data_IF_847785461144
#
_entry.id   IF_847785461144
#
_cell.length_a   1.000
_cell.length_b   1.000
_cell.length_c   1.000
_cell.angle_alpha   90.00
_cell.angle_beta   90.00
_cell.angle_gamma   90.00
#
_symmetry.space_group_name_H-M   'P 1'
#
loop_
_entity.id
_entity.type
_entity.pdbx_description
1 polymer ?
#
# COMPACT_ATOMS: atom_id res chain seq x y z
N UNK A 1 61.21 -52.07 -8.10
CA UNK A 1 61.02 -50.28 -8.40
C UNK A 1 59.85 -49.50 -7.81
N UNK A 2 59.78 -49.36 -6.50
CA UNK A 2 61.22 -48.61 -5.50
C UNK A 2 60.97 -46.77 -5.35
N UNK A 3 60.52 -47.30 -3.84
CA UNK A 3 61.24 -46.78 -2.66
C UNK A 3 61.88 -45.87 -2.37
N UNK A 4 61.28 -44.64 -1.48
CA UNK A 4 62.13 -43.53 -0.69
C UNK A 4 60.85 -42.71 -0.54
N UNK A 5 60.65 -42.88 0.80
CA UNK A 5 60.95 -42.71 2.10
C UNK A 5 61.84 -41.74 2.40
N UNK A 6 62.48 -40.85 3.44
CA UNK A 6 62.49 -40.76 4.75
C UNK A 6 61.91 -39.51 5.32
N UNK A 7 61.68 -39.68 6.56
CA UNK A 7 61.68 -38.41 7.78
C UNK A 7 62.51 -37.95 7.95
N UNK A 8 62.76 -36.67 9.03
CA UNK A 8 63.22 -36.89 10.12
C UNK A 8 63.35 -35.46 10.85
N UNK A 9 62.55 -35.20 12.08
CA UNK A 9 63.24 -34.36 13.19
C UNK A 9 63.90 -33.02 13.24
N UNK A 10 62.98 -31.71 13.82
CA UNK A 10 63.14 -31.21 15.01
C UNK A 10 64.44 -30.14 15.19
N UNK A 11 63.82 -28.90 15.61
CA UNK A 11 64.72 -27.97 15.59
C UNK A 11 63.66 -26.67 16.88
N UNK A 12 63.79 -27.07 18.31
CA UNK A 12 63.21 -25.52 19.07
C UNK A 12 64.55 -26.37 20.32
N UNK A 13 64.39 -25.40 20.97
CA UNK A 13 63.60 -24.05 21.82
C UNK A 13 63.90 -22.63 22.26
N UNK A 14 63.35 -21.88 22.25
CA UNK A 14 63.35 -20.96 23.57
C UNK A 14 61.88 -20.26 23.58
N UNK A 15 61.22 -20.71 24.92
CA UNK A 15 60.96 -19.51 25.95
C UNK A 15 60.04 -18.66 26.04
N UNK A 16 58.87 -18.36 26.16
CA UNK A 16 58.04 -19.12 27.79
C UNK A 16 56.31 -18.69 27.35
N UNK A 17 55.71 -19.52 27.99
CA UNK A 17 54.84 -19.78 29.10
C UNK A 17 53.75 -18.68 29.11
N UNK A 18 52.17 -19.11 29.22
CA UNK A 18 51.14 -19.81 29.37
C UNK A 18 49.92 -19.33 29.37
N UNK A 19 49.26 -19.72 28.83
CA UNK A 19 48.57 -20.95 28.69
C UNK A 19 47.02 -20.74 30.06
N UNK A 20 46.35 -20.37 30.23
CA UNK A 20 44.86 -20.89 30.11
C UNK A 20 43.29 -20.43 29.60
N UNK A 21 42.40 -21.05 30.22
CA UNK A 21 41.19 -21.63 30.11
C UNK A 21 39.75 -20.61 29.92
N UNK A 22 39.23 -20.88 28.62
CA UNK A 22 37.43 -19.96 28.95
C UNK A 22 36.89 -20.06 29.56
N UNK A 23 35.96 -19.07 30.02
CA UNK A 23 34.82 -19.46 30.90
C UNK A 23 33.50 -18.44 30.13
N UNK A 24 32.25 -18.88 29.96
CA UNK A 24 30.81 -18.26 29.75
C UNK A 24 30.63 -17.06 30.41
N UNK A 25 30.36 -16.26 29.70
CA UNK A 25 29.12 -14.82 30.13
C UNK A 25 28.73 -14.48 28.89
N UNK A 26 27.41 -14.27 28.67
CA UNK A 26 26.75 -13.98 29.60
C UNK A 26 25.64 -12.31 29.22
N UNK A 27 24.66 -12.27 29.07
CA UNK A 27 24.67 -10.57 28.61
C UNK A 27 24.99 -9.62 28.84
N UNK A 28 25.86 -8.90 28.88
CA UNK A 28 26.58 -7.75 29.77
C UNK A 28 27.67 -6.40 28.08
N UNK A 29 27.40 -7.25 26.96
CA UNK A 29 28.26 -6.12 25.95
C UNK A 29 27.91 -5.34 24.94
N UNK A 30 26.75 -5.26 24.84
CA UNK A 30 26.07 -3.82 24.35
C UNK A 30 26.65 -2.54 24.95
N UNK A 31 26.58 -2.52 26.24
CA UNK A 31 27.26 -0.93 27.39
C UNK A 31 29.17 -0.89 25.95
N UNK A 32 29.88 -1.87 26.42
CA UNK A 32 30.47 -2.08 25.84
C UNK A 32 31.16 -1.35 24.42
N UNK A 33 30.20 -2.29 23.43
CA UNK A 33 30.28 -1.63 22.38
C UNK A 33 29.63 -0.30 21.94
N UNK A 34 28.46 0.55 22.90
CA UNK A 34 28.47 1.92 22.47
C UNK A 34 29.75 2.55 23.51
N UNK A 35 30.22 2.35 24.03
CA UNK A 35 31.39 3.00 24.74
C UNK A 35 32.32 3.20 23.84
N UNK A 36 32.61 2.10 23.17
CA UNK A 36 33.75 1.92 22.11
C UNK A 36 33.66 3.11 20.90
N UNK A 37 32.34 2.96 20.49
CA UNK A 37 31.97 3.69 19.22
C UNK A 37 31.72 5.22 20.03
N UNK A 38 31.73 5.51 20.59
CA UNK A 38 31.47 7.19 21.17
C UNK A 38 33.11 7.60 21.46
N UNK A 39 33.96 7.00 21.53
CA UNK A 39 35.34 7.19 21.76
C UNK A 39 36.10 7.25 20.07
N UNK A 40 35.67 6.31 19.26
CA UNK A 40 36.04 7.00 17.58
C UNK A 40 35.05 7.54 16.93
N UNK A 41 34.30 8.29 17.59
CA UNK A 41 33.15 8.82 16.62
C UNK A 41 32.36 8.61 15.74
N UNK A 42 32.16 6.97 15.68
CA UNK A 42 31.43 6.50 14.52
C UNK A 42 30.24 6.56 14.27
N UNK A 43 29.77 6.87 13.34
CA UNK A 43 28.09 7.27 13.29
C UNK A 43 27.37 5.93 13.44
N UNK A 44 26.31 5.67 14.27
CA UNK A 44 25.38 4.59 14.40
C UNK A 44 23.65 4.54 13.36
N UNK A 45 23.32 3.69 12.94
CA UNK A 45 22.30 3.51 12.39
C UNK A 45 20.66 3.88 12.80
N UNK A 46 19.86 4.75 12.24
CA UNK A 46 18.84 5.76 13.11
C UNK A 46 17.27 4.63 12.70
N UNK A 47 17.44 3.60 13.94
CA UNK A 47 16.45 3.12 13.88
C UNK A 47 16.15 2.21 15.39
N UNK A 48 16.70 2.66 16.51
CA UNK A 48 16.69 2.35 17.44
C UNK A 48 17.21 3.16 18.80
N UNK A 49 15.83 4.25 18.79
CA UNK A 49 15.77 5.42 19.80
C UNK A 49 14.62 5.90 20.30
N UNK A 50 13.29 4.86 20.17
CA UNK A 50 11.91 5.29 21.05
C UNK A 50 11.82 4.39 21.35
N UNK A 51 12.34 3.36 21.80
CA UNK A 51 12.00 2.17 23.15
C UNK A 51 12.51 2.36 24.66
N UNK A 52 11.72 2.73 25.10
CA UNK A 52 12.76 3.35 27.10
C UNK A 52 12.87 5.06 26.94
N UNK A 53 12.44 5.93 27.87
CA UNK A 53 11.49 5.40 29.26
C UNK A 53 10.89 6.75 29.43
N UNK A 54 9.31 6.74 30.53
CA UNK A 54 8.39 7.52 31.07
C UNK A 54 9.06 8.11 32.65
N UNK A 55 9.29 8.80 33.04
CA UNK A 55 9.17 9.58 34.55
C UNK A 55 9.97 10.40 35.07
N UNK A 56 9.06 11.88 35.36
CA UNK A 56 10.07 12.51 36.33
C UNK A 56 10.61 13.99 36.19
N UNK A 57 9.94 14.88 35.90
CA UNK A 57 9.79 16.18 36.36
C UNK A 57 11.30 17.14 37.05
N UNK A 58 11.40 18.44 36.56
CA UNK A 58 11.81 19.82 37.05
C UNK A 58 13.28 19.72 37.56
N UNK A 59 13.83 20.38 37.62
CA UNK A 59 13.81 22.30 37.38
C UNK A 59 15.03 23.05 36.96
N UNK A 60 14.91 23.27 36.17
CA UNK A 60 16.16 25.23 36.18
C UNK A 60 17.60 25.92 35.70
N UNK A 61 17.93 25.42 34.42
CA UNK A 61 18.18 27.23 34.19
C UNK A 61 19.88 27.53 34.49
N UNK A 62 20.51 28.20 33.58
CA UNK A 62 20.71 28.52 31.91
C UNK A 62 22.03 28.45 31.08
N UNK A 63 21.67 28.65 30.37
CA UNK A 63 23.04 29.34 29.06
C UNK A 63 23.00 29.49 27.75
N UNK A 64 22.52 30.19 27.11
CA UNK A 64 22.11 30.53 25.79
C UNK A 64 22.97 31.03 24.62
N UNK A 65 22.94 30.79 23.17
CA UNK A 65 23.31 31.34 22.01
C UNK A 65 23.95 30.26 21.02
N UNK A 66 23.58 29.63 20.17
CA UNK A 66 22.48 29.93 19.03
C UNK A 66 22.15 28.61 18.40
N UNK A 67 20.83 28.19 18.30
CA UNK A 67 20.59 27.57 16.71
C UNK A 67 18.74 27.79 16.23
N UNK A 68 18.93 27.65 15.42
CA UNK A 68 17.29 27.87 15.31
C UNK A 68 16.35 27.03 14.66
N UNK A 69 15.85 26.45 16.05
CA UNK A 69 14.98 25.07 15.81
C UNK A 69 13.26 25.24 15.13
N UNK A 70 13.20 25.06 14.16
CA UNK A 70 11.76 25.00 13.81
C UNK A 70 10.89 24.33 14.75
N UNK A 71 10.18 24.95 15.39
CA UNK A 71 8.79 24.36 16.54
C UNK A 71 8.00 24.33 15.87
N UNK A 72 6.91 23.38 16.16
CA UNK A 72 5.30 22.57 15.54
C UNK A 72 5.08 23.25 16.77
N UNK A 73 3.69 24.27 16.54
CA UNK A 73 3.31 24.62 18.25
C UNK A 73 2.26 23.71 18.68
N UNK A 74 1.90 23.25 19.42
CA UNK A 74 1.66 22.43 20.73
C UNK A 74 -0.24 23.67 20.88
N UNK A 75 -1.34 23.36 20.52
CA UNK A 75 -2.50 24.28 20.96
C UNK A 75 -2.57 24.69 22.30
N UNK A 76 -2.55 25.67 22.88
CA UNK A 76 -3.00 25.88 24.30
C UNK A 76 -4.41 25.91 24.69
N UNK A 77 -5.05 25.21 25.88
CA UNK A 77 -6.11 25.53 26.59
C UNK A 77 -6.62 26.90 27.01
N UNK A 78 -6.58 28.17 26.08
CA UNK A 78 -7.24 29.18 26.86
C UNK A 78 -8.03 30.16 25.69
N UNK A 79 -9.10 29.29 24.36
CA UNK A 79 -9.86 29.87 23.67
C UNK A 79 -11.07 29.23 23.38
N UNK A 80 -11.54 29.28 24.70
CA UNK A 80 -12.83 28.40 25.17
C UNK A 80 -13.93 29.59 25.14
N UNK A 81 -14.89 29.72 24.26
CA UNK A 81 -16.04 30.12 24.24
C UNK A 81 -16.45 30.37 23.12
N UNK A 82 -17.18 29.85 22.41
CA UNK A 82 -18.63 29.47 21.58
C UNK A 82 -17.83 29.46 19.96
N UNK A 83 -17.63 27.74 20.41
CA UNK A 83 -17.57 26.76 19.17
C UNK A 83 -18.70 25.50 19.83
N UNK A 84 -19.51 25.50 18.45
CA UNK A 84 -20.89 24.43 19.32
C UNK A 84 -20.29 23.32 19.10
N UNK A 85 -21.15 23.12 20.43
CA UNK A 85 -20.94 21.36 21.13
C UNK A 85 -21.63 20.50 20.23
N UNK A 86 -21.11 19.40 19.69
CA UNK A 86 -21.55 18.28 18.94
C UNK A 86 -22.38 17.23 20.52
N UNK A 87 -23.89 17.39 20.15
CA UNK A 87 -24.04 16.47 21.32
C UNK A 87 -23.72 14.94 20.68
N UNK A 88 -24.39 14.31 21.96
CA UNK A 88 -24.36 13.24 22.66
C UNK A 88 -25.23 11.81 20.73
N UNK A 89 -24.52 10.89 21.37
CA UNK A 89 -24.65 10.29 19.61
C UNK A 89 -26.49 9.95 20.17
N UNK A 90 -26.73 10.64 19.15
CA UNK A 90 -28.44 10.42 18.53
C UNK A 90 -28.50 9.43 17.94
N UNK A 91 -29.46 8.78 18.13
CA UNK A 91 -29.73 7.25 17.28
C UNK A 91 -29.28 7.39 16.12
N UNK A 92 -28.79 6.98 14.40
CA UNK A 92 -28.41 7.66 13.63
C UNK A 92 -29.76 7.94 12.79
N UNK A 93 -30.05 8.87 12.24
CA UNK A 93 -30.73 9.66 11.77
C UNK A 93 -31.25 8.93 10.48
N UNK A 94 -32.40 8.15 10.63
CA UNK A 94 -32.87 7.44 9.47
C UNK A 94 -33.04 8.90 8.12
N UNK A 95 -31.69 8.28 7.31
CA UNK A 95 -31.97 9.11 6.09
C UNK A 95 -33.13 9.17 5.33
N UNK A 96 -33.74 10.38 5.44
CA UNK A 96 -35.27 10.73 4.83
C UNK A 96 -35.00 10.96 3.46
N UNK A 97 -35.49 10.28 3.12
CA UNK A 97 -35.53 9.97 1.46
C UNK A 97 -35.83 11.17 1.32
N UNK A 98 -35.32 12.58 0.30
CA UNK A 98 -35.67 13.83 0.37
C UNK A 98 -36.79 13.56 -1.17
N UNK A 99 -38.02 14.16 -0.10
CA UNK A 99 -39.35 13.93 -1.12
C UNK A 99 -39.07 14.86 -2.39
N UNK A 100 -39.51 14.23 -3.55
CA UNK A 100 -38.84 15.00 -4.88
C UNK A 100 -37.45 14.94 -5.57
N UNK A 101 -36.47 14.40 -5.37
CA UNK A 101 -35.46 14.31 -6.03
C UNK A 101 -35.55 12.92 -6.84
N UNK A 102 -35.37 13.46 -8.31
CA UNK A 102 -35.23 12.74 -9.39
C UNK A 102 -34.15 11.39 -9.46
N UNK A 103 -34.64 10.75 -9.12
CA UNK A 103 -33.43 9.20 -9.32
C UNK A 103 -32.62 9.08 -10.72
N UNK A 104 -31.34 9.32 -10.02
CA UNK A 104 -30.30 9.37 -11.30
C UNK A 104 -29.95 7.76 -11.73
N UNK A 105 -29.67 7.82 -12.91
CA UNK A 105 -29.51 6.54 -13.52
C UNK A 105 -28.28 6.69 -14.03
N UNK A 106 -27.22 5.48 -13.30
CA UNK A 106 -26.12 5.36 -14.44
C UNK A 106 -25.56 4.10 -14.67
N UNK A 107 -25.17 4.32 -16.05
CA UNK A 107 -25.13 2.94 -16.99
C UNK A 107 -23.63 2.38 -16.80
N UNK A 108 -23.19 1.21 -16.47
CA UNK A 108 -22.21 0.64 -16.66
C UNK A 108 -21.67 0.28 -18.02
N UNK A 109 -21.46 0.97 -19.40
CA UNK A 109 -20.99 0.23 -20.08
C UNK A 109 -19.79 -1.01 -20.75
N UNK A 110 -20.87 -2.25 -20.04
CA UNK A 110 -19.62 -3.62 -19.76
C UNK A 110 -19.75 -4.52 -21.02
N UNK A 111 -19.35 -3.84 -22.32
CA UNK A 111 -19.61 -4.67 -23.87
C UNK A 111 -19.27 -6.04 -24.05
N UNK A 112 -18.82 -6.44 -22.55
CA UNK A 112 -17.97 -7.89 -22.62
C UNK A 112 -17.98 -8.78 -21.18
N UNK A 113 -17.85 -9.77 -20.51
CA UNK A 113 -17.80 -10.53 -19.45
C UNK A 113 -16.61 -9.81 -18.52
N UNK A 114 -15.57 -9.66 -19.33
CA UNK A 114 -14.26 -9.39 -19.19
C UNK A 114 -14.13 -7.90 -18.83
N UNK A 115 -14.81 -7.11 -19.44
CA UNK A 115 -14.72 -5.54 -18.87
C UNK A 115 -16.17 -5.44 -17.54
N UNK A 116 -16.19 -6.28 -16.89
CA UNK A 116 -17.64 -5.84 -15.82
C UNK A 116 -15.91 -6.18 -14.35
N UNK A 117 -14.64 -4.64 -15.17
CA UNK A 117 -13.56 -4.96 -14.19
C UNK A 117 -14.23 -4.43 -12.76
N UNK A 118 -15.24 -3.70 -12.79
CA UNK A 118 -15.82 -3.21 -11.09
C UNK A 118 -16.60 -4.26 -10.75
N UNK A 119 -16.92 -5.05 -11.49
CA UNK A 119 -17.68 -6.65 -10.90
C UNK A 119 -18.92 -6.17 -10.39
N UNK A 120 -19.75 -5.19 -11.34
CA UNK A 120 -20.98 -4.87 -11.18
C UNK A 120 -22.37 -5.19 -11.95
N UNK A 121 -21.82 -6.39 -12.76
CA UNK A 121 -23.17 -7.33 -13.37
C UNK A 121 -22.85 -8.50 -12.76
N UNK A 122 -22.28 -9.13 -12.25
CA UNK A 122 -22.48 -10.24 -11.43
C UNK A 122 -22.83 -10.29 -9.84
N UNK A 123 -22.14 -8.72 -9.33
CA UNK A 123 -23.58 -8.99 -8.42
C UNK A 123 -24.61 -7.39 -8.31
N UNK A 124 -25.87 -7.99 -7.86
CA UNK A 124 -26.18 -6.41 -7.64
C UNK A 124 -25.31 -5.29 -6.33
N UNK A 125 -24.18 -4.26 -7.05
CA UNK A 125 -23.52 -3.89 -6.40
C UNK A 125 -24.04 -3.25 -4.98
N UNK A 126 -23.56 -2.92 -4.36
CA UNK A 126 -24.21 -2.48 -2.83
C UNK A 126 -25.07 -1.08 -3.12
N UNK A 127 -25.80 -0.92 -2.67
CA UNK A 127 -26.69 0.20 -3.32
C UNK A 127 -26.42 1.32 -2.84
N UNK A 128 -26.55 2.33 -3.01
CA UNK A 128 -26.01 3.93 -3.07
C UNK A 128 -26.42 3.83 -0.83
N UNK A 129 -27.67 2.77 -0.65
CA UNK A 129 -28.18 3.11 0.78
C UNK A 129 -27.11 1.77 1.23
N UNK A 130 -26.64 1.07 0.98
CA UNK A 130 -25.86 -0.01 1.41
C UNK A 130 -24.28 0.06 1.56
N UNK A 131 -24.02 1.39 0.76
CA UNK A 131 -22.63 2.17 1.30
C UNK A 131 -23.18 3.25 1.94
N UNK A 132 -23.76 3.30 2.43
CA UNK A 132 -24.36 4.78 3.63
C UNK A 132 -23.81 6.31 2.46
N UNK A 133 -23.79 6.20 1.21
CA UNK A 133 -23.89 7.44 0.70
C UNK A 133 -24.31 8.74 0.76
N UNK A 134 -24.46 9.98 1.25
CA UNK A 134 -24.74 10.70 1.67
C UNK A 134 -25.57 10.99 0.51
N UNK A 135 -25.16 11.03 -0.48
CA UNK A 135 -26.34 10.99 -1.96
C UNK A 135 -26.91 9.50 -2.27
N UNK A 136 -28.36 9.09 -2.21
CA UNK A 136 -28.15 7.92 -2.29
C UNK A 136 -29.59 7.77 -3.25
N UNK A 137 -30.23 8.26 -4.20
CA UNK A 137 -30.61 8.82 -5.23
C UNK A 137 -30.32 8.11 -6.39
N UNK A 138 -29.45 7.32 -6.40
CA UNK A 138 -28.66 6.68 -7.55
C UNK A 138 -29.01 5.80 -7.94
N UNK A 139 -28.88 4.94 -9.11
CA UNK A 139 -28.96 3.77 -9.20
C UNK A 139 -28.37 3.23 -10.67
N UNK A 140 -27.55 1.74 -10.34
CA UNK A 140 -26.62 1.05 -11.90
C UNK A 140 -27.22 0.52 -12.48
N UNK A 141 -27.26 0.53 -13.96
CA UNK A 141 -27.60 -0.48 -14.77
C UNK A 141 -26.35 -1.11 -15.25
N UNK A 142 -26.70 -1.91 -16.21
CA UNK A 142 -25.50 -2.55 -17.31
C UNK A 142 -26.29 -2.44 -18.52
N UNK A 143 -27.82 -2.46 -18.56
CA UNK A 143 -28.72 -2.58 -19.97
C UNK A 143 -28.21 -1.18 -21.18
N UNK A 144 -27.27 -1.44 -21.33
CA UNK A 144 -26.80 -0.65 -22.89
C UNK A 144 -27.76 -0.21 -23.66
N UNK A 145 -29.31 -0.59 -23.59
CA UNK A 145 -30.37 0.14 -24.72
C UNK A 145 -30.52 1.35 -23.60
N UNK A 146 -30.24 1.48 -22.33
CA UNK A 146 -30.29 3.14 -21.76
C UNK A 146 -29.54 3.92 -22.02
N UNK A 147 -28.73 3.78 -22.86
CA UNK A 147 -27.84 5.01 -23.13
C UNK A 147 -28.38 6.24 -23.28
N UNK A 148 -29.28 6.57 -23.84
CA UNK A 148 -29.63 7.63 -24.62
C UNK A 148 -31.12 8.18 -23.20
N UNK A 149 -30.80 7.46 -21.41
CA UNK A 149 -31.87 7.87 -20.93
C UNK A 149 -30.99 8.28 -19.52
N UNK A 150 -29.58 7.57 -19.72
CA UNK A 150 -28.54 7.54 -18.56
C UNK A 150 -28.63 9.12 -18.33
N UNK A 151 -28.32 9.13 -16.65
CA UNK A 151 -27.83 10.73 -16.71
C UNK A 151 -26.36 10.60 -16.10
N UNK A 152 -25.59 9.49 -16.44
CA UNK A 152 -24.05 8.92 -16.54
C UNK A 152 -23.74 7.80 -17.18
N UNK A 153 -23.10 7.62 -17.88
CA UNK A 153 -22.68 6.24 -18.57
C UNK A 153 -20.92 6.05 -18.07
N UNK A 154 -20.39 4.95 -17.41
CA UNK A 154 -18.68 5.18 -17.34
C UNK A 154 -18.49 3.94 -18.45
N UNK A 155 -17.45 4.28 -18.92
CA UNK A 155 -16.67 3.43 -19.64
C UNK A 155 -15.20 3.49 -19.06
N UNK A 156 -15.32 1.95 -19.29
CA UNK A 156 -13.67 1.18 -18.78
C UNK A 156 -12.32 1.35 -20.22
N UNK A 157 -11.07 2.18 -19.88
CA UNK A 157 -10.53 2.50 -20.95
C UNK A 157 -10.17 1.58 -22.01
N UNK A 158 -9.69 0.15 -21.36
CA UNK A 158 -9.76 -1.16 -21.93
C UNK A 158 -10.40 -1.56 -22.60
N UNK A 159 -11.97 -1.46 -22.64
CA UNK A 159 -13.06 -2.18 -23.00
C UNK A 159 -13.72 -1.28 -24.54
N UNK A 160 -13.00 0.28 -24.66
CA UNK A 160 -13.79 0.99 -25.71
C UNK A 160 -12.88 0.99 -26.68
N UNK A 161 -11.90 0.45 -27.19
CA UNK A 161 -11.12 0.24 -28.22
C UNK A 161 -11.71 -0.26 -29.62
N UNK A 162 -13.07 -1.54 -29.36
CA UNK A 162 -13.68 -2.16 -30.59
C UNK A 162 -14.95 -2.04 -30.33
N UNK A 163 -15.45 -0.76 -29.42
CA UNK A 163 -16.81 -0.70 -29.53
C UNK A 163 -17.67 0.82 -30.39
N UNK A 164 -18.32 0.64 -30.88
CA UNK A 164 -19.07 1.31 -31.85
C UNK A 164 -19.58 2.12 -31.15
N UNK A 165 -19.53 3.72 -31.10
CA UNK A 165 -19.58 4.91 -30.12
C UNK A 165 -21.12 5.35 -30.55
N UNK A 166 -21.81 4.79 -28.89
CA UNK A 166 -23.20 5.13 -28.58
C UNK A 166 -24.02 6.14 -28.94
N UNK A 167 -24.90 6.62 -29.03
CA UNK A 167 -25.58 7.89 -29.32
C UNK A 167 -25.49 8.53 -27.72
N UNK A 168 -24.86 9.58 -27.51
CA UNK A 168 -24.73 10.29 -26.22
C UNK A 168 -25.95 11.14 -25.84
N UNK A 169 -26.53 11.09 -24.81
CA UNK A 169 -27.42 11.46 -23.93
C UNK A 169 -26.68 13.22 -23.84
N UNK A 170 -27.38 14.07 -24.98
CA UNK A 170 -26.92 15.45 -24.43
C UNK A 170 -26.66 16.07 -23.01
N UNK A 171 -27.69 15.46 -22.11
CA UNK A 171 -27.48 15.84 -21.03
C UNK A 171 -26.90 15.13 -19.58
N UNK A 172 -26.35 13.73 -20.30
CA UNK A 172 -25.96 13.40 -19.30
C UNK A 172 -24.47 13.20 -19.65
N UNK A 173 -23.34 12.60 -18.06
CA UNK A 173 -22.17 13.04 -17.96
C UNK A 173 -21.66 11.48 -18.41
N UNK A 174 -20.71 11.38 -19.43
CA UNK A 174 -19.47 10.30 -19.89
C UNK A 174 -18.43 10.60 -18.99
N UNK A 175 -18.11 8.83 -18.43
CA UNK A 175 -17.22 9.27 -17.34
C UNK A 175 -16.21 8.00 -18.43
N UNK A 176 -14.71 8.73 -18.35
CA UNK A 176 -13.80 7.01 -18.66
C UNK A 176 -13.00 7.14 -17.08
N UNK A 177 -13.24 5.98 -17.21
CA UNK A 177 -12.43 5.19 -16.10
C UNK A 177 -11.42 4.13 -16.38
N UNK A 178 -10.41 4.12 -15.55
CA UNK A 178 -9.00 4.00 -15.60
C UNK A 178 -8.28 3.51 -14.31
N UNK A 179 -7.78 2.70 -14.14
CA UNK A 179 -6.95 1.85 -12.96
C UNK A 179 -5.64 1.66 -12.93
N UNK A 180 -5.61 1.26 -14.47
CA UNK A 180 -4.01 0.76 -14.66
C UNK A 180 -3.34 2.34 -15.23
N UNK A 181 -1.73 2.05 -15.45
CA UNK A 181 -0.77 2.93 -14.90
C UNK A 181 -0.33 3.36 -16.23
N UNK A 182 0.30 4.95 -16.13
CA UNK A 182 0.44 5.14 -17.39
C UNK A 182 1.29 4.48 -18.86
N UNK A 183 2.11 3.74 -17.82
CA UNK A 183 2.56 2.27 -18.69
C UNK A 183 1.93 1.37 -19.04
N UNK A 184 1.01 0.61 -18.80
CA UNK A 184 0.54 0.00 -18.77
C UNK A 184 -0.87 -0.15 -19.97
N UNK A 185 -1.23 1.47 -19.62
CA UNK A 185 -2.75 2.50 -20.62
C UNK A 185 -2.66 1.93 -21.84
N UNK A 186 -3.57 1.68 -22.91
CA UNK A 186 -3.60 1.93 -23.68
C UNK A 186 -4.36 3.44 -24.24
N UNK A 187 -3.50 4.12 -25.12
CA UNK A 187 -3.59 5.55 -25.36
C UNK A 187 -4.23 5.85 -27.07
N UNK A 188 -5.27 4.78 -27.51
CA UNK A 188 -5.24 4.31 -29.19
C UNK A 188 -6.97 4.78 -28.98
N UNK A 189 -7.42 5.63 -28.44
CA UNK A 189 -9.17 6.26 -28.51
C UNK A 189 -9.26 7.06 -29.23
N UNK A 190 -8.49 7.71 -30.02
CA UNK A 190 -8.74 8.90 -30.79
C UNK A 190 -10.40 9.29 -31.45
N UNK A 191 -10.92 8.44 -31.46
CA UNK A 191 -12.69 7.71 -31.52
C UNK A 191 -13.62 9.07 -30.83
N UNK A 192 -12.90 8.56 -30.00
CA UNK A 192 -13.38 9.38 -28.46
C UNK A 192 -13.05 10.50 -27.62
N UNK A 193 -12.52 11.20 -28.66
CA UNK A 193 -11.32 12.36 -28.68
C UNK A 193 -13.13 13.48 -27.97
N UNK A 194 -12.87 14.35 -27.36
CA UNK A 194 -13.85 15.36 -26.67
C UNK A 194 -14.75 14.52 -25.97
N UNK A 195 -15.24 13.52 -26.01
CA UNK A 195 -16.60 12.74 -25.44
C UNK A 195 -17.11 12.49 -24.62
N UNK A 196 -15.94 12.43 -23.20
CA UNK A 196 -15.66 12.36 -21.77
C UNK A 196 -16.23 13.79 -21.29
N UNK A 197 -16.82 13.44 -20.08
CA UNK A 197 -16.99 14.59 -18.96
C UNK A 197 -16.09 14.58 -18.42
N UNK A 198 -16.24 13.35 -17.32
CA UNK A 198 -15.48 13.26 -16.45
C UNK A 198 -14.31 12.22 -16.44
N UNK A 199 -13.33 12.09 -15.70
CA UNK A 199 -12.21 11.05 -15.63
C UNK A 199 -12.43 10.58 -14.48
N UNK A 200 -12.42 9.12 -14.23
CA UNK A 200 -12.88 8.53 -12.70
C UNK A 200 -11.11 7.70 -12.66
N UNK A 201 -9.87 7.76 -11.69
CA UNK A 201 -8.48 7.39 -11.65
C UNK A 201 -7.92 7.49 -10.31
N UNK A 202 -7.02 6.00 -10.25
CA UNK A 202 -6.22 6.87 -8.95
C UNK A 202 -5.63 7.62 -8.32
N UNK A 203 -5.64 8.71 -9.44
CA UNK A 203 -4.59 10.25 -9.78
C UNK A 203 -5.69 11.53 -8.72
N UNK A 204 -5.44 11.82 -8.22
CA UNK A 204 -5.82 12.88 -7.17
C UNK A 204 -6.41 14.18 -8.14
N UNK A 205 -6.02 14.19 -9.43
CA UNK A 205 -6.03 15.35 -10.35
C UNK A 205 -7.54 14.66 -11.12
N UNK A 206 -8.25 13.54 -11.29
CA UNK A 206 -9.52 13.45 -11.79
C UNK A 206 -10.32 13.70 -11.38
N UNK A 207 -11.54 13.95 -11.90
CA UNK A 207 -12.58 14.35 -11.11
C UNK A 207 -13.62 13.32 -10.56
N UNK A 208 -12.99 12.39 -10.23
CA UNK A 208 -13.66 11.36 -9.52
C UNK A 208 -12.17 10.44 -9.07
N UNK A 209 -11.30 10.82 -7.98
CA UNK A 209 -10.31 10.25 -7.06
C UNK A 209 -11.24 8.87 -7.09
N UNK A 210 -10.48 8.06 -7.36
CA UNK A 210 -10.66 6.32 -7.38
C UNK A 210 -9.61 5.39 -7.09
N UNK A 211 -8.93 5.79 -5.80
CA UNK A 211 -7.86 4.52 -5.68
C UNK A 211 -8.05 3.12 -5.71
N UNK A 212 -7.47 2.00 -5.75
CA UNK A 212 -7.50 0.75 -5.28
C UNK A 212 -8.39 0.49 -4.08
N UNK A 213 -7.64 1.46 -2.93
CA UNK A 213 -8.52 1.17 -1.70
C UNK A 213 -8.41 2.49 -0.72
N UNK A 214 -8.64 2.64 0.34
CA UNK A 214 -8.22 3.44 1.26
C UNK A 214 -7.56 3.17 2.61
N UNK A 215 -6.27 3.57 3.74
CA UNK A 215 -6.18 2.56 4.77
C UNK A 215 -7.12 4.08 5.64
N UNK A 216 -7.44 2.97 6.22
CA UNK A 216 -8.16 3.66 7.74
C UNK A 216 -7.77 3.02 9.42
N UNK A 217 -7.67 4.06 10.32
CA UNK A 217 -7.09 3.33 11.55
C UNK A 217 -8.29 3.30 11.78
N UNK A 218 -8.86 1.85 12.86
CA UNK A 218 -9.76 1.54 13.56
C UNK A 218 -9.50 1.24 14.76
N UNK A 219 -8.70 1.78 15.37
CA UNK A 219 -8.26 0.93 16.56
C UNK A 219 -9.47 1.05 17.42
N UNK A 220 -10.16 -0.30 18.52
CA UNK A 220 -10.93 -0.53 18.96
C UNK A 220 -12.85 -0.76 18.02
N UNK A 221 -12.71 -0.81 17.37
CA UNK A 221 -13.38 -1.21 15.87
C UNK A 221 -13.31 -2.52 15.75
N UNK A 222 -12.63 -3.40 16.05
CA UNK A 222 -12.35 -4.95 15.93
C UNK A 222 -11.57 -5.35 17.13
N UNK A 223 -11.46 -6.84 17.01
CA UNK A 223 -10.28 -7.87 18.22
C UNK A 223 -9.02 -7.04 18.69
N UNK A 224 -8.28 -6.70 17.28
CA UNK A 224 -6.57 -5.90 17.90
C UNK A 224 -6.23 -7.32 17.20
N UNK A 225 -4.77 -6.97 17.98
CA UNK A 225 -4.44 -7.84 18.10
C UNK A 225 -3.06 -8.13 19.94
N UNK A 226 -3.90 -8.97 20.24
CA UNK A 226 -2.95 -8.86 22.11
C UNK A 226 -1.65 -9.16 21.27
N UNK A 227 -0.28 -8.96 22.80
CA UNK A 227 0.55 -9.37 22.30
C UNK A 227 1.09 -10.78 22.16
N UNK A 228 0.89 -11.48 22.96
CA UNK A 228 0.60 -13.33 23.11
C UNK A 228 -0.03 -13.45 21.47
N UNK A 229 -0.71 -12.95 21.02
CA UNK A 229 -1.45 -13.18 19.96
C UNK A 229 -0.51 -13.10 18.74
N UNK A 230 -0.10 -12.06 18.95
CA UNK A 230 0.78 -11.65 17.65
C UNK A 230 2.24 -12.72 17.45
N UNK A 231 2.46 -12.57 18.97
CA UNK A 231 3.85 -13.62 18.95
C UNK A 231 3.69 -15.18 18.77
N UNK A 232 2.33 -15.45 19.26
CA UNK A 232 1.87 -16.92 18.41
C UNK A 232 1.61 -17.12 17.01
N UNK A 233 1.43 -16.00 16.41
CA UNK A 233 1.14 -15.95 14.84
C UNK A 233 2.86 -16.05 14.33
N UNK A 234 3.68 -15.00 14.45
CA UNK A 234 4.80 -14.84 14.67
C UNK A 234 5.79 -16.13 14.80
N UNK A 235 5.55 -17.00 15.48
CA UNK A 235 6.10 -18.28 15.60
C UNK A 235 5.51 -19.50 15.23
N UNK A 236 4.28 -19.33 14.16
CA UNK A 236 3.73 -20.18 13.31
C UNK A 236 4.32 -20.12 11.78
N UNK A 237 4.81 -18.60 11.70
CA UNK A 237 5.48 -18.81 10.18
C UNK A 237 6.60 -18.94 10.13
N UNK A 238 6.46 -20.00 9.03
CA UNK A 238 7.72 -20.98 8.46
C UNK A 238 8.64 -20.34 7.15
N UNK A 239 7.61 -19.89 6.44
CA UNK A 239 8.21 -18.94 5.56
C UNK A 239 8.46 -17.81 5.54
N UNK A 240 9.24 -17.03 4.89
CA UNK A 240 10.09 -15.97 4.66
C UNK A 240 9.46 -14.77 4.14
N UNK A 241 10.04 -14.76 2.11
CA UNK A 241 9.10 -13.95 1.25
C UNK A 241 8.79 -14.67 0.28
N UNK A 242 7.71 -14.34 0.56
CA UNK A 242 6.61 -14.53 -0.92
C UNK A 242 6.24 -13.64 -1.91
N UNK A 243 6.12 -13.69 -3.37
CA UNK A 243 5.46 -13.00 -4.42
C UNK A 243 4.92 -13.79 -5.28
N UNK A 244 3.40 -12.98 -5.21
CA UNK A 244 2.50 -13.75 -6.28
C UNK A 244 2.29 -12.77 -7.78
N UNK A 245 2.86 -13.00 -9.15
CA UNK A 245 2.68 -12.19 -10.02
C UNK A 245 2.72 -13.55 -11.17
N UNK A 246 2.51 -13.04 -12.08
CA UNK A 246 1.79 -13.44 -13.95
C UNK A 246 1.68 -12.38 -14.42
N UNK A 247 2.29 -11.08 -14.65
CA UNK A 247 2.61 -10.55 -15.43
C UNK A 247 4.47 -9.51 -15.56
N UNK A 248 5.08 -10.47 -16.73
CA UNK A 248 6.52 -10.28 -16.97
C UNK A 248 6.68 -10.37 -18.26
N UNK A 249 8.00 -9.71 -19.06
CA UNK A 249 8.69 -8.42 -18.32
C UNK A 249 7.48 -7.03 -18.08
N UNK A 250 8.06 -6.50 -17.22
CA UNK A 250 7.46 -4.94 -16.98
C UNK A 250 8.15 -3.74 -16.78
N UNK A 251 7.51 -2.12 -16.89
CA UNK A 251 8.42 -1.29 -17.19
C UNK A 251 8.99 -0.87 -15.87
N UNK A 252 8.41 -1.31 -14.81
CA UNK A 252 9.33 -1.46 -13.29
C UNK A 252 10.48 -1.93 -12.97
N UNK A 253 10.50 -3.17 -14.28
CA UNK A 253 11.44 -4.26 -13.97
C UNK A 253 11.85 -4.68 -13.10
N UNK A 254 10.91 -5.29 -12.23
CA UNK A 254 11.05 -5.72 -10.83
C UNK A 254 11.02 -7.21 -10.72
N UNK A 255 10.76 -7.38 -12.21
CA UNK A 255 11.58 -9.58 -11.94
C UNK A 255 12.99 -9.19 -12.05
N UNK A 256 13.90 -8.04 -12.22
CA UNK A 256 15.22 -8.14 -12.21
C UNK A 256 15.13 -7.38 -10.88
N UNK A 257 14.50 -6.59 -10.29
CA UNK A 257 14.92 -6.44 -8.41
C UNK A 257 15.02 -7.49 -7.83
N UNK A 258 14.15 -8.49 -8.28
CA UNK A 258 13.64 -9.95 -7.12
C UNK A 258 14.79 -10.98 -7.65
N UNK A 259 15.26 -10.95 -9.38
CA UNK A 259 16.45 -12.08 -9.01
C UNK A 259 17.75 -11.05 -8.60
N UNK A 260 18.16 -10.02 -8.20
CA UNK A 260 19.01 -9.84 -7.16
C UNK A 260 18.41 -9.62 -5.79
N UNK A 261 17.48 -9.48 -5.81
CA UNK A 261 17.05 -10.02 -3.98
C UNK A 261 17.17 -11.17 -3.83
N UNK A 262 16.92 -12.18 -5.01
CA UNK A 262 17.06 -13.91 -4.62
C UNK A 262 18.29 -14.17 -4.38
N UNK A 263 19.74 -13.37 -4.90
CA UNK A 263 20.74 -13.77 -4.52
C UNK A 263 21.24 -13.68 -2.88
N UNK A 264 20.32 -13.23 -2.07
CA UNK A 264 20.70 -12.75 -0.77
C UNK A 264 19.31 -13.65 0.19
N UNK A 265 18.37 -13.34 -0.48
CA UNK A 265 17.20 -13.99 0.44
C UNK A 265 16.13 -14.74 -0.12
N UNK A 266 15.61 -16.02 0.38
CA UNK A 266 15.04 -16.88 -0.50
C UNK A 266 13.34 -16.33 -0.76
N UNK A 267 13.22 -15.69 -2.03
CA UNK A 267 11.43 -15.79 -2.35
C UNK A 267 10.87 -16.75 -3.15
N UNK A 268 9.92 -16.88 -2.55
CA UNK A 268 9.12 -17.79 -3.27
C UNK A 268 8.10 -17.52 -4.35
N UNK A 269 8.34 -17.55 -5.52
CA UNK A 269 7.68 -16.78 -6.59
C UNK A 269 6.47 -17.66 -6.72
N UNK A 270 5.36 -17.70 -7.18
CA UNK A 270 3.96 -17.79 -7.29
C UNK A 270 3.67 -17.20 -9.17
N UNK A 271 3.12 -18.30 -9.84
CA UNK A 271 2.70 -17.53 -10.88
C UNK A 271 3.23 -17.80 -12.25
N UNK A 272 2.77 -17.21 -13.52
CA UNK A 272 3.18 -17.31 -14.51
C UNK A 272 4.67 -16.60 -14.87
N UNK A 273 5.70 -16.12 -13.92
CA UNK A 273 6.78 -15.85 -13.87
C UNK A 273 7.69 -16.42 -12.43
N UNK A 274 7.24 -17.41 -11.83
CA UNK A 274 7.87 -18.10 -11.16
C UNK A 274 7.14 -20.07 -11.35
N UNK A 275 8.23 -21.12 -10.51
CA UNK A 275 8.21 -22.50 -10.61
C UNK A 275 6.90 -22.75 -9.92
N UNK A 276 6.41 -21.72 -8.39
CA UNK A 276 4.90 -22.42 -7.98
C UNK A 276 3.49 -21.56 -8.38
N UNK A 277 2.85 -22.83 -8.39
CA UNK A 277 1.18 -22.02 -8.68
C UNK A 277 0.36 -21.97 -7.62
N UNK A 278 -0.22 -20.87 -7.82
CA UNK A 278 -1.43 -19.95 -6.99
C UNK A 278 -2.31 -19.68 -8.26
N UNK A 279 -3.60 -20.16 -8.27
CA UNK A 279 -4.32 -19.57 -9.12
C UNK A 279 -5.23 -18.59 -8.83
N UNK A 280 -5.31 -17.72 -9.78
CA UNK A 280 -6.24 -15.93 -9.27
C UNK A 280 -7.29 -16.31 -8.70
N UNK A 281 -8.22 -15.94 -7.81
CA UNK A 281 -8.80 -15.94 -6.79
C UNK A 281 -9.38 -17.39 -5.97
N UNK A 282 -8.01 -18.05 -5.96
CA UNK A 282 -8.24 -19.00 -5.02
C UNK A 282 -7.88 -18.81 -3.68
N UNK A 283 -8.77 -19.23 -2.80
CA UNK A 283 -8.72 -18.53 -1.14
C UNK A 283 -7.94 -19.36 -0.72
N UNK A 284 -7.24 -20.35 -1.08
CA UNK A 284 -5.72 -20.87 -0.13
C UNK A 284 -4.59 -19.98 -0.30
N UNK A 285 -4.74 -19.62 -1.46
CA UNK A 285 -3.57 -18.56 -1.18
C UNK A 285 -3.05 -17.79 -0.75
N UNK A 286 -4.79 -16.87 0.06
CA UNK A 286 -4.54 -15.90 1.18
C UNK A 286 -4.33 -16.59 2.40
N UNK A 287 -4.54 -17.37 2.14
CA UNK A 287 -4.62 -18.44 3.54
C UNK A 287 -3.36 -18.89 3.99
N UNK A 288 -2.85 -19.65 2.84
CA UNK A 288 -1.15 -19.60 2.55
C UNK A 288 0.03 -18.38 3.30
N UNK A 289 -0.47 -16.94 2.45
CA UNK A 289 0.00 -15.75 2.73
C UNK A 289 0.01 -15.42 4.18
N UNK A 290 -1.01 -15.56 4.55
CA UNK A 290 -1.48 -14.87 5.94
C UNK A 290 -1.20 -15.82 6.97
N UNK A 291 -0.77 -17.57 6.85
CA UNK A 291 -0.40 -18.36 8.13
C UNK A 291 1.14 -18.48 7.72
N UNK A 292 1.92 -18.30 6.47
CA UNK A 292 2.87 -19.22 6.21
C UNK A 292 4.15 -18.11 6.21
N UNK A 293 3.60 -17.69 5.47
CA UNK A 293 5.05 -16.12 5.16
C UNK A 293 5.21 -14.83 5.98
N UNK A 294 6.51 -14.51 6.33
CA UNK A 294 6.19 -13.03 7.47
C UNK A 294 6.59 -11.88 6.04
N UNK A 295 6.60 -11.80 4.86
CA UNK A 295 7.10 -10.96 4.05
C UNK A 295 6.19 -11.47 2.15
N UNK A 296 5.69 -10.24 1.97
CA UNK A 296 5.13 -10.08 0.54
C UNK A 296 5.84 -9.51 -0.45
N UNK A 297 6.10 -9.25 -1.20
CA UNK A 297 6.44 -8.06 -2.44
C UNK A 297 5.51 -7.51 -2.89
N UNK A 298 4.66 -6.57 -2.64
CA UNK A 298 3.84 -6.01 -3.18
C UNK A 298 4.39 -4.90 -4.01
N UNK A 299 5.27 -5.80 -5.08
CA UNK A 299 5.53 -4.70 -6.22
C UNK A 299 5.14 -4.24 -7.33
N UNK A 300 4.64 -3.12 -7.40
CA UNK A 300 3.81 -2.43 -9.05
C UNK A 300 4.96 -2.78 -10.11
N UNK A 301 4.12 -3.33 -11.03
CA UNK A 301 4.61 -3.29 -12.48
C UNK A 301 4.68 -1.97 -13.19
N UNK A 302 4.89 -1.05 -12.35
CA UNK A 302 5.15 0.13 -13.16
C UNK A 302 5.29 1.36 -12.13
N UNK A 303 6.24 2.68 -12.49
CA UNK A 303 6.38 3.32 -11.60
C UNK A 303 5.93 4.33 -12.05
N UNK A 304 4.66 4.87 -11.41
CA UNK A 304 4.27 5.92 -12.08
C UNK A 304 3.66 6.92 -10.15
N UNK A 305 3.48 8.20 -9.96
CA UNK A 305 3.51 8.70 -9.12
C UNK A 305 2.26 7.87 -8.98
N UNK A 306 1.48 8.12 -7.24
CA UNK A 306 0.30 7.68 -6.78
C UNK A 306 0.11 6.50 -6.77
N UNK A 307 0.77 5.61 -7.53
CA UNK A 307 0.64 3.98 -8.11
C UNK A 307 0.25 3.35 -7.01
N UNK A 308 -0.68 2.75 -6.79
CA UNK A 308 -0.15 1.60 -6.03
C UNK A 308 -2.03 0.84 -5.45
N UNK A 309 -1.82 -0.43 -5.75
CA UNK A 309 -2.80 -1.52 -6.51
C UNK A 309 -3.23 -2.81 -4.99
N UNK A 310 -3.95 -3.60 -5.38
CA UNK A 310 -4.16 -4.65 -4.92
C UNK A 310 -3.29 -5.31 -3.99
N UNK A 311 -1.99 -5.16 -5.15
CA UNK A 311 -0.53 -5.76 -4.36
C UNK A 311 -0.47 -5.59 -2.93
N UNK A 312 -0.84 -3.83 -2.61
CA UNK A 312 -0.34 -3.63 -1.22
C UNK A 312 -1.86 -3.94 -0.24
N UNK A 313 -2.89 -3.28 -0.98
CA UNK A 313 -4.24 -3.34 -0.04
C UNK A 313 -5.00 -5.06 0.56
N UNK A 314 -4.53 -5.88 -0.18
CA UNK A 314 -5.16 -7.11 -0.02
C UNK A 314 -3.77 -7.72 0.83
N UNK A 315 -2.86 -6.83 1.37
CA UNK A 315 -2.28 -8.08 2.51
C UNK A 315 -2.12 -6.96 3.78
N UNK A 316 -3.07 -5.94 3.64
CA UNK A 316 -3.43 -5.45 5.23
C UNK A 316 -4.04 -6.16 6.23
N UNK A 317 -5.36 -6.52 5.36
CA UNK A 317 -5.86 -7.72 6.53
C UNK A 317 -5.74 -8.62 6.67
N UNK A 318 -4.19 -9.39 6.14
CA UNK A 318 -3.53 -10.49 6.77
C UNK A 318 -2.44 -10.17 7.64
N UNK A 319 -1.78 -11.20 8.25
CA UNK A 319 -0.61 -11.27 9.48
C UNK A 319 0.32 -11.47 8.55
N UNK A 320 0.36 -10.14 7.73
CA UNK A 320 1.92 -10.54 7.17
C UNK A 320 2.21 -9.14 6.42
N UNK A 321 3.85 -9.08 6.48
CA UNK A 321 4.12 -7.55 6.52
C UNK A 321 4.84 -6.96 4.47
N UNK A 322 3.67 -6.42 4.37
CA UNK A 322 3.97 -6.21 2.39
C UNK A 322 5.86 -4.94 2.27
N UNK A 323 6.39 -5.79 1.61
CA UNK A 323 7.51 -5.05 1.50
C UNK A 323 7.46 -4.22 0.20
N UNK A 324 6.99 -3.11 -0.27
CA UNK A 324 6.61 -2.23 -1.57
C UNK A 324 7.39 -1.60 -1.97
N UNK A 325 8.00 -1.82 -3.63
CA UNK A 325 8.14 -1.16 -4.74
C UNK A 325 7.67 -0.15 -5.29
N UNK A 326 7.19 1.09 -5.38
CA UNK A 326 6.28 2.27 -6.45
C UNK A 326 7.37 3.38 -6.34
N UNK A 327 6.61 4.76 -7.09
CA UNK A 327 7.53 5.50 -6.46
C UNK A 327 5.82 6.39 -6.24
N UNK A 328 4.92 5.74 -5.63
CA UNK A 328 3.78 6.89 -4.57
C UNK A 328 4.38 6.96 -2.81
N UNK A 329 4.24 8.00 -3.03
CA UNK A 329 4.14 8.95 -2.03
C UNK A 329 2.94 8.34 -0.73
N UNK A 330 3.22 6.98 -0.16
CA UNK A 330 2.61 6.47 0.91
C UNK A 330 2.31 7.04 1.63
N UNK A 331 2.30 8.31 2.74
CA UNK A 331 2.47 9.19 3.76
C UNK A 331 0.95 10.25 2.58
N UNK A 332 1.12 10.91 1.61
CA UNK A 332 0.10 11.71 0.47
C UNK A 332 -1.31 10.74 0.33
N UNK A 333 -1.24 9.19 0.75
CA UNK A 333 -2.38 8.61 0.37
C UNK A 333 -2.80 7.81 1.62
N UNK A 334 -2.17 8.52 2.76
CA UNK A 334 -2.78 8.23 4.50
C UNK A 334 -2.37 6.50 4.71
N UNK A 335 -1.23 6.38 4.23
CA UNK A 335 -0.44 4.98 4.44
C UNK A 335 0.59 5.20 5.62
N UNK A 336 0.55 5.19 7.25
CA UNK A 336 1.44 5.05 7.82
C UNK A 336 2.73 4.22 7.86
N UNK A 337 3.67 4.89 8.29
CA UNK A 337 4.83 3.98 6.90
C UNK A 337 5.11 2.53 8.08
N UNK A 338 4.67 2.16 9.13
CA UNK A 338 4.76 1.14 10.20
C UNK A 338 3.57 0.04 9.05
N UNK A 339 2.81 0.22 8.38
CA UNK A 339 2.12 -0.75 7.71
C UNK A 339 2.69 -1.70 6.68
N UNK A 340 4.02 -1.11 5.85
CA UNK A 340 4.82 -1.83 5.47
C UNK A 340 6.33 -1.36 5.34
N UNK A 341 7.37 -2.03 4.40
CA UNK A 341 8.62 -1.46 4.52
C UNK A 341 8.79 -1.34 2.92
N UNK A 342 9.42 -0.19 2.59
CA UNK A 342 9.27 0.64 1.20
C UNK A 342 11.05 0.56 0.57
N UNK A 343 10.55 -0.40 -0.37
CA UNK A 343 12.74 -0.69 -1.03
C UNK A 343 13.16 0.63 -1.53
N UNK A 344 12.94 1.73 -0.97
CA UNK A 344 13.43 3.41 -1.19
C UNK A 344 14.25 3.12 0.22
N UNK A 345 14.15 2.79 1.13
CA UNK A 345 14.39 2.99 2.71
C UNK A 345 15.77 2.39 2.81
N UNK A 346 16.50 1.34 1.35
CA UNK A 346 17.56 0.66 1.32
C UNK A 346 18.19 1.03 0.46
N UNK A 347 19.73 1.19 0.58
CA UNK A 347 20.55 1.23 -0.96
C UNK A 347 21.08 0.40 -2.32
N UNK A 348 20.30 -1.08 -1.26
CA UNK A 348 20.14 -1.70 -2.52
C UNK A 348 19.03 -3.18 -1.98
N UNK A 349 18.95 -4.26 -2.94
CA UNK A 349 18.02 -5.70 -2.60
C UNK A 349 18.89 -6.39 -1.71
N UNK A 350 20.07 -5.78 -1.38
CA UNK A 350 21.23 -6.85 -0.38
C UNK A 350 20.68 -6.32 0.89
N UNK A 351 20.79 -4.85 1.08
CA UNK A 351 20.49 -4.02 2.44
C UNK A 351 18.80 -4.77 2.77
N UNK A 352 18.00 -4.69 1.98
CA UNK A 352 16.55 -5.18 2.29
C UNK A 352 16.66 -6.50 2.37
N UNK A 353 17.26 -7.08 1.80
CA UNK A 353 17.40 -8.85 2.23
C UNK A 353 18.20 -8.88 4.05
N UNK A 354 19.34 -7.98 4.10
CA UNK A 354 19.99 -7.85 5.19
C UNK A 354 19.02 -7.73 6.93
N UNK A 355 17.92 -6.69 6.24
CA UNK A 355 16.90 -6.62 7.43
C UNK A 355 15.87 -7.33 7.40
N UNK A 356 15.51 -7.59 6.26
CA UNK A 356 14.20 -8.80 6.47
C UNK A 356 14.90 -10.16 7.24
N UNK A 357 15.93 -10.36 6.98
CA UNK A 357 16.78 -11.07 7.69
C UNK A 357 17.07 -11.09 9.26
N UNK A 358 17.56 -9.76 9.59
CA UNK A 358 17.42 -9.16 11.10
C UNK A 358 15.83 -9.17 11.54
N UNK A 359 14.98 -8.83 11.25
CA UNK A 359 13.48 -8.75 11.69
C UNK A 359 12.85 -10.22 11.30
N UNK A 360 13.11 -10.98 10.82
CA UNK A 360 13.14 -13.02 11.05
C UNK A 360 14.12 -13.31 11.93
N UNK A 361 14.82 -12.76 12.83
CA UNK A 361 15.46 -13.01 13.89
C UNK A 361 14.72 -12.94 15.30
N UNK A 362 14.04 -11.46 15.20
CA UNK A 362 13.29 -11.11 15.98
C UNK A 362 11.80 -10.78 16.66
N UNK A 363 11.05 -11.89 16.94
CA UNK A 363 10.03 -12.27 17.37
C UNK A 363 9.29 -11.22 17.17
N UNK A 364 9.70 -10.22 18.51
CA UNK A 364 9.48 -9.46 19.57
C UNK A 364 9.30 -8.24 18.68
N UNK A 365 9.98 -8.02 17.59
CA UNK A 365 9.92 -6.33 16.29
C UNK A 365 9.07 -7.36 15.87
N UNK A 366 8.96 -8.03 14.80
CA UNK A 366 7.88 -8.73 13.83
C UNK A 366 6.67 -8.82 14.27
N UNK A 367 6.25 -9.70 15.77
CA UNK A 367 5.20 -9.09 16.17
C UNK A 367 4.64 -8.25 16.60
N UNK A 368 5.24 -7.10 16.98
CA UNK A 368 5.23 -5.47 17.23
C UNK A 368 4.75 -4.53 15.95
N UNK A 369 4.83 -5.25 14.56
CA UNK A 369 4.44 -4.96 13.22
C UNK A 369 3.18 -5.08 13.43
N UNK A 370 3.11 -6.35 13.36
CA UNK A 370 1.49 -7.30 13.12
C UNK A 370 0.95 -6.48 14.08
N UNK A 371 1.24 -6.47 14.95
CA UNK A 371 -0.12 -5.63 16.09
C UNK A 371 -0.26 -4.43 15.82
N UNK A 372 0.65 -3.94 15.37
CA UNK A 372 0.70 -2.27 14.92
C UNK A 372 -0.71 -2.17 13.82
N UNK A 373 -0.32 -2.89 12.51
CA UNK A 373 -0.86 -3.23 11.09
C UNK A 373 -2.41 -3.70 11.91
N UNK A 374 -2.86 -4.56 12.96
CA UNK A 374 -4.16 -4.88 13.12
C UNK A 374 -5.11 -3.71 13.49
N UNK A 375 -4.15 -2.37 14.02
CA UNK A 375 -4.90 -1.07 14.30
C UNK A 375 -5.66 -0.98 13.16
N UNK A 376 -5.69 -1.24 11.61
CA UNK A 376 -5.70 -0.75 10.41
C UNK A 376 -6.75 -1.53 9.23
N UNK A 377 -7.66 -0.84 9.09
CA UNK A 377 -8.64 -1.64 7.71
C UNK A 377 -8.38 -0.83 6.51
N UNK A 378 -8.72 -1.48 5.24
CA UNK A 378 -8.98 -1.46 3.98
C UNK A 378 -10.31 -0.69 3.67
N UNK A 379 -10.68 0.44 3.00
CA UNK A 379 -12.03 0.50 2.69
C UNK A 379 -11.72 0.79 1.27
N UNK A 380 -12.92 -0.32 0.66
CA UNK A 380 -12.58 -0.80 -0.65
C UNK A 380 -12.75 0.95 -1.69
N UNK A 381 -12.73 0.57 -2.70
CA UNK A 381 -12.85 2.07 -3.95
C UNK A 381 -14.06 1.95 -3.90
N UNK A 382 -15.24 1.39 -3.75
CA UNK A 382 -16.50 1.93 -3.82
C UNK A 382 -17.04 3.00 -3.13
N UNK A 383 -16.45 3.55 -2.54
CA UNK A 383 -16.51 5.12 -2.09
C UNK A 383 -16.45 5.87 -3.28
N UNK A 384 -15.28 6.29 -4.05
CA UNK A 384 -15.98 6.36 -5.58
C UNK A 384 -17.12 6.93 -6.20
N UNK A 385 -17.81 5.89 -6.55
CA UNK A 385 -19.57 5.83 -6.41
C UNK A 385 -20.44 6.58 -5.64
N UNK A 386 -20.08 6.78 -4.53
CA UNK A 386 -20.70 7.79 -3.65
C UNK A 386 -20.48 9.27 -4.45
N UNK A 387 -19.51 9.57 -4.49
CA UNK A 387 -18.77 10.59 -5.21
C UNK A 387 -19.33 10.80 -6.74
N UNK A 388 -19.82 9.81 -7.83
CA UNK A 388 -20.53 10.27 -8.86
C UNK A 388 -21.90 10.36 -8.87
N UNK A 389 -22.63 9.82 -7.50
CA UNK A 389 -23.95 10.11 -7.64
C UNK A 389 -24.21 11.67 -6.54
N UNK A 390 -23.21 12.11 -5.75
CA UNK A 390 -22.89 13.55 -5.39
C UNK A 390 -23.03 14.18 -6.17
N UNK A 391 -21.90 14.26 -7.63
CA UNK A 391 -21.59 15.03 -8.06
C UNK A 391 -22.74 15.35 -9.58
N UNK A 392 -23.29 14.56 -9.80
CA UNK A 392 -24.86 14.05 -10.79
C UNK A 392 -25.91 15.28 -9.91
N UNK A 393 -25.99 14.60 -8.49
CA UNK A 393 -26.82 15.98 -7.98
C UNK A 393 -26.58 17.16 -7.37
N UNK A 394 -25.32 17.20 -7.62
CA UNK A 394 -24.53 19.01 -7.28
C UNK A 394 -25.22 19.79 -9.00
N UNK A 395 -26.00 20.93 -9.13
CA UNK A 395 -26.06 21.74 -9.75
C UNK A 395 -25.47 22.62 -10.28
N UNK A 396 -24.13 22.60 -9.92
CA UNK A 396 -22.64 23.71 -9.63
C UNK A 396 -22.01 22.87 -10.74
N UNK A 397 -22.37 21.39 -11.00
CA UNK A 397 -20.90 20.92 -11.68
C UNK A 397 -20.83 21.01 -13.17
N UNK A 398 -20.28 21.62 -13.83
CA UNK A 398 -19.69 22.52 -14.79
C UNK A 398 -19.76 21.21 -16.24
N UNK A 399 -20.76 21.87 -17.12
CA UNK A 399 -20.78 20.85 -18.46
C UNK A 399 -19.44 21.53 -19.06
N UNK A 400 -18.46 20.39 -19.10
CA UNK A 400 -17.10 20.24 -19.80
C UNK A 400 -17.21 18.98 -20.37
N UNK A 401 -15.68 19.09 -21.23
CA UNK A 401 -15.58 17.57 -22.53
C UNK A 401 -13.79 18.09 -21.98
N UNK A 402 -13.14 16.86 -22.39
CA UNK A 402 -11.39 16.71 -22.15
C UNK A 402 -11.20 16.22 -23.62
N UNK A 403 -10.38 16.78 -24.17
CA UNK A 403 -9.63 16.18 -25.53
C UNK A 403 -8.59 15.07 -24.85
N UNK A 404 -8.56 13.97 -25.33
CA UNK A 404 -7.45 13.25 -25.62
C UNK A 404 -6.17 13.68 -24.85
N UNK A 405 -5.92 14.74 -25.11
CA UNK A 405 -4.33 14.80 -24.70
C UNK A 405 -4.41 15.58 -23.08
N UNK A 406 -5.73 15.98 -23.04
CA UNK A 406 -5.82 16.65 -21.18
C UNK A 406 -6.16 15.38 -20.77
N UNK A 407 -6.45 14.16 -21.01
CA UNK A 407 -7.25 13.32 -20.26
C UNK A 407 -5.44 12.32 -20.47
N UNK A 408 -4.58 12.30 -21.48
CA UNK A 408 -3.22 11.45 -21.11
C UNK A 408 -2.65 12.81 -20.97
N UNK A 409 -2.48 13.99 -20.16
CA UNK A 409 -1.96 14.61 -19.07
C UNK A 409 -2.23 14.73 -17.50
N UNK A 410 -4.01 14.37 -17.80
CA UNK A 410 -3.87 14.00 -16.26
C UNK A 410 -3.49 12.86 -16.11
N UNK A 411 -3.58 12.12 -17.07
CA UNK A 411 -3.02 10.47 -16.05
C UNK A 411 -1.59 10.17 -15.53
N UNK A 412 -0.85 11.37 -16.06
CA UNK A 412 0.77 11.28 -15.67
C UNK A 412 1.57 10.95 -16.15
N UNK A 413 2.25 10.64 -15.91
CA UNK A 413 3.92 10.07 -16.44
C UNK A 413 4.19 8.46 -15.94
N UNK A 414 5.05 7.75 -17.13
CA UNK A 414 5.44 6.74 -16.95
C UNK A 414 7.13 6.49 -16.22
N UNK A 415 7.58 6.40 -15.58
CA UNK A 415 8.89 6.65 -15.13
C UNK A 415 10.13 4.95 -15.22
N UNK A 416 11.22 5.22 -15.31
CA UNK A 416 11.93 3.96 -15.62
C UNK A 416 12.80 3.94 -13.64
N UNK A 417 12.80 2.70 -13.50
CA UNK A 417 13.48 2.48 -11.95
C UNK A 417 14.77 2.80 -11.87
N UNK A 418 14.94 3.28 -10.73
CA UNK A 418 16.75 3.74 -10.74
C UNK A 418 16.87 3.24 -9.51
N UNK A 419 16.92 2.02 -9.08
CA UNK A 419 16.86 1.27 -7.88
C UNK A 419 17.51 -0.01 -7.92
N UNK A 420 17.75 -0.64 -9.27
CA UNK A 420 18.62 -1.69 -9.66
C UNK A 420 19.78 -2.15 -9.75
#
# INVERSE_FOLDING_TARGET
>A
MGLLTRDLRCGRPRRLRLIFNAVIMSACLVPLYLWVNKLFGLPSPPLLQHIATEDSVQQEIPYSVMAETLTWPTPTSRQLSKALVPGSPTKPATLSRTPGSKRKMILYWTPAKKCDYLNLNERPGPTFEDLQCPENNCFWTADRTKVKEADAVLFFQHCIRRVTIPQKNPHGRWILVNHESPCESFNKWSDWDGLFNWTMRYTKNSDIYSPYARVVFSKGEGPGLSKEQALSITKKKTKLVAWMVSHCPTSSRREEYVEELQKYIPVDVYGRCGPLVCARGDARCHELLNNDYKFYLAFENSFAESYVTEKFFYMIPLHIIPVTRSLANYSELGVPPILHIDTRDFKSPKDLAEYLKRLDKDDESYAALLRAKADYKVFDWKHSYCDICRKLNDPSEPTKWYSASEIIKQHGSCFPPTDL
#
